data_IF_267797653689
#
_entry.id   IF_267797653689
#
_cell.length_a   1.000
_cell.length_b   1.000
_cell.length_c   1.000
_cell.angle_alpha   90.00
_cell.angle_beta   90.00
_cell.angle_gamma   90.00
#
_symmetry.space_group_name_H-M   'P 1'
#
loop_
_entity.id
_entity.type
_entity.pdbx_description
1 polymer ?
#
# COMPACT_ATOMS: atom_id res chain seq x y z
N UNK A 1 -23.90 10.06 1.27
CA UNK A 1 -22.65 10.32 0.80
C UNK A 1 -22.91 10.02 -0.46
N UNK A 2 -23.46 11.01 -1.53
CA UNK A 2 -24.22 11.25 -2.73
C UNK A 2 -22.91 11.44 -3.49
N UNK A 3 -22.74 10.45 -4.68
CA UNK A 3 -21.60 10.72 -5.66
C UNK A 3 -20.17 9.27 -5.59
N UNK A 4 -20.47 8.32 -6.16
CA UNK A 4 -19.92 8.08 -7.00
C UNK A 4 -18.98 6.86 -5.72
N UNK A 5 -18.80 5.68 -5.82
CA UNK A 5 -18.41 4.32 -4.64
C UNK A 5 -16.67 4.31 -4.87
N UNK A 6 -15.96 5.21 -5.26
CA UNK A 6 -14.95 5.36 -4.98
C UNK A 6 -14.22 5.47 -3.30
N UNK A 7 -14.41 4.48 -2.63
CA UNK A 7 -13.90 4.21 -1.25
C UNK A 7 -12.04 4.00 -1.05
N UNK A 8 -11.68 4.35 -0.39
CA UNK A 8 -9.88 4.31 -0.66
C UNK A 8 -9.33 3.24 -1.16
N UNK A 9 -10.33 1.77 -1.02
CA UNK A 9 -9.56 0.99 -0.93
C UNK A 9 -9.31 0.86 -2.45
N UNK A 10 -10.63 1.25 -3.99
CA UNK A 10 -10.48 1.10 -5.00
C UNK A 10 -9.16 2.13 -5.52
N UNK A 11 -9.03 3.26 -4.77
CA UNK A 11 -8.30 3.83 -5.72
C UNK A 11 -6.79 3.46 -4.92
N UNK A 12 -6.31 2.77 -3.61
CA UNK A 12 -5.30 2.07 -3.59
C UNK A 12 -4.63 0.71 -4.32
N UNK A 13 -6.23 0.06 -4.72
CA UNK A 13 -5.79 -0.96 -5.43
C UNK A 13 -5.60 -1.04 -7.26
N UNK A 14 -6.26 0.55 -7.54
CA UNK A 14 -5.75 0.76 -8.91
C UNK A 14 -4.26 1.65 -8.72
N UNK A 15 -3.79 2.29 -7.80
CA UNK A 15 -2.69 2.59 -7.58
C UNK A 15 -1.24 1.42 -7.56
N UNK A 16 -1.95 0.11 -6.86
CA UNK A 16 -0.91 -0.98 -6.57
C UNK A 16 -0.63 -1.34 -7.94
N UNK A 17 -1.94 -1.98 -8.87
CA UNK A 17 -1.83 -2.06 -10.29
C UNK A 17 -0.91 -1.38 -11.36
N UNK A 18 -0.78 0.13 -11.22
CA UNK A 18 -0.51 0.99 -12.06
C UNK A 18 1.36 0.78 -11.61
N UNK A 19 1.74 0.66 -10.11
CA UNK A 19 3.28 1.03 -9.86
C UNK A 19 3.68 -0.89 -10.34
N UNK A 20 2.99 -1.79 -10.47
CA UNK A 20 3.83 -2.91 -10.83
C UNK A 20 4.15 -3.85 -9.58
N UNK A 21 4.54 -5.11 -9.97
CA UNK A 21 5.06 -5.85 -9.01
C UNK A 21 5.77 -5.56 -8.42
N UNK A 22 6.83 -4.94 -8.79
CA UNK A 22 8.20 -4.14 -7.99
C UNK A 22 8.03 -3.08 -7.04
N UNK A 23 6.72 -2.35 -7.11
CA UNK A 23 6.43 -1.98 -6.37
C UNK A 23 5.05 -1.93 -5.90
N UNK A 24 4.56 -2.56 -5.32
CA UNK A 24 3.59 -3.47 -5.05
C UNK A 24 3.35 -2.82 -3.19
N UNK A 25 4.35 -3.21 -2.67
CA UNK A 25 4.94 -3.64 -1.40
C UNK A 25 5.02 -1.76 -0.69
N UNK A 26 5.08 -0.88 -1.49
CA UNK A 26 5.38 0.57 -1.37
C UNK A 26 4.01 1.06 -0.60
N UNK A 27 2.66 0.53 -0.43
CA UNK A 27 1.49 0.27 -0.20
C UNK A 27 1.37 -0.54 1.10
N UNK A 28 1.36 -0.46 2.07
CA UNK A 28 1.46 -1.56 3.29
C UNK A 28 0.01 -1.48 3.63
N UNK A 29 -0.64 -2.53 4.02
CA UNK A 29 -2.42 -2.46 4.31
C UNK A 29 -1.66 -2.67 6.19
N UNK A 30 -2.40 -1.64 7.05
CA UNK A 30 -2.41 -2.16 8.29
C UNK A 30 -3.96 -2.31 8.73
N UNK A 31 -3.67 -3.67 9.43
CA UNK A 31 -5.15 -4.27 9.86
C UNK A 31 -5.88 -3.35 10.74
N UNK A 32 -6.96 -3.17 10.93
CA UNK A 32 -8.07 -2.22 11.39
C UNK A 32 -7.63 -0.64 11.45
N UNK A 33 -6.83 -0.38 10.87
CA UNK A 33 -6.14 1.16 10.61
C UNK A 33 -6.23 1.55 9.38
N UNK A 34 -5.93 1.25 8.36
CA UNK A 34 -5.89 1.48 6.53
C UNK A 34 -4.24 1.29 6.31
N UNK A 35 -3.74 2.09 5.45
CA UNK A 35 -2.79 2.07 5.03
C UNK A 35 -1.68 3.27 5.17
N UNK A 36 -0.44 2.65 5.22
CA UNK A 36 0.98 3.15 5.00
C UNK A 36 1.66 3.29 3.78
N UNK A 37 2.30 4.66 3.75
CA UNK A 37 3.34 4.38 2.61
C UNK A 37 4.68 4.11 2.95
N UNK A 38 5.23 3.50 2.69
CA UNK A 38 6.46 2.87 3.12
C UNK A 38 7.87 3.25 1.73
N UNK A 39 8.07 4.29 1.87
CA UNK A 39 9.92 4.71 0.85
C UNK A 39 10.64 4.05 1.07
N UNK A 40 10.92 3.01 1.98
CA UNK A 40 12.09 2.41 2.12
C UNK A 40 11.72 0.77 0.75
N UNK A 41 12.67 1.09 -0.48
CA UNK A 41 12.96 -0.26 -1.08
C UNK A 41 13.61 -1.35 -0.10
N UNK A 42 12.80 -2.28 -0.54
CA UNK A 42 13.10 -3.29 1.07
C UNK A 42 14.53 -4.20 0.97
N UNK A 43 15.18 -3.27 1.64
CA UNK A 43 16.28 -3.73 2.16
C UNK A 43 16.53 -3.44 3.79
N UNK A 44 15.70 -3.24 4.44
CA UNK A 44 15.92 -2.76 6.20
C UNK A 44 14.88 -3.54 5.99
N UNK A 45 14.09 -3.99 6.39
CA UNK A 45 13.23 -5.33 6.95
C UNK A 45 13.83 -6.57 7.75
N UNK A 46 14.62 -6.97 6.64
CA UNK A 46 15.62 -7.94 6.68
C UNK A 46 16.44 -8.15 8.15
N UNK A 47 16.98 -6.65 8.46
CA UNK A 47 17.70 -6.29 9.54
C UNK A 47 17.01 -6.14 10.80
N UNK A 48 15.91 -5.96 10.87
CA UNK A 48 15.20 -6.18 13.03
C UNK A 48 14.81 -6.95 13.32
N UNK A 49 15.09 -8.40 12.60
CA UNK A 49 14.75 -9.58 13.27
C UNK A 49 15.95 -10.43 13.36
N UNK A 50 17.14 -9.69 14.02
CA UNK A 50 18.90 -10.56 13.80
C UNK A 50 18.49 -10.31 15.58
#
# INVERSE_FOLDING_TARGET
YYGGTRTVDVHVRRLRDKLGADHENLISTVRNVGYRLTLVRQQEDELTEA
#
